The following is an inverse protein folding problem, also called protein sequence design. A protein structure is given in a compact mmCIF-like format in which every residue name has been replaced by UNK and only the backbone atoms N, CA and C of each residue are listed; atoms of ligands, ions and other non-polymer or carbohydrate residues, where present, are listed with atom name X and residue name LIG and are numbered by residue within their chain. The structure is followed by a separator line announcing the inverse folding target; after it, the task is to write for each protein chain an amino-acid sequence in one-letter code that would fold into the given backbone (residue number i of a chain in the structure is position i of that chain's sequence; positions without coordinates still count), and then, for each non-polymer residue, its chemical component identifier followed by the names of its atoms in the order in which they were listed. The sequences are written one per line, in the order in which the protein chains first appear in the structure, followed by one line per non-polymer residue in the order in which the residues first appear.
data_IF_870591606979
#
_entry.id   IF_870591606979
#
_cell.length_a   1.000
_cell.length_b   1.000
_cell.length_c   1.000
_cell.angle_alpha   90.00
_cell.angle_beta   90.00
_cell.angle_gamma   90.00
#
_symmetry.space_group_name_H-M   'P 1'
#
loop_
_entity.id
_entity.type
_entity.pdbx_description
1 polymer ?
#
# COMPACT_ATOMS: atom_id res chain seq x y z
N UNK A 1 -22.69 1.41 -5.00
CA UNK A 1 -22.09 1.40 -3.93
C UNK A 1 -20.97 0.58 -3.65
N UNK A 2 -20.13 1.29 -3.19
CA UNK A 2 -18.53 0.28 -2.41
C UNK A 2 -19.00 -1.14 -1.90
N UNK A 3 -18.35 -2.47 -2.22
CA UNK A 3 -18.69 -3.64 -1.58
C UNK A 3 -18.45 -3.32 -0.07
N UNK A 4 -19.53 -3.90 0.68
CA UNK A 4 -18.43 -4.18 2.08
C UNK A 4 -17.03 -5.17 1.78
N UNK A 5 -16.42 -4.77 2.84
CA UNK A 5 -14.66 -5.42 2.84
C UNK A 5 -15.27 -6.90 3.54
N UNK A 6 -14.97 -7.99 3.06
CA UNK A 6 -15.63 -9.46 3.80
C UNK A 6 -14.18 -10.12 3.90
N UNK A 7 -14.37 -11.16 4.81
CA UNK A 7 -13.22 -12.03 4.93
C UNK A 7 -14.30 -13.62 5.11
N UNK A 8 -14.08 -14.91 4.51
CA UNK A 8 -14.61 -15.88 4.88
C UNK A 8 -13.57 -16.32 6.14
N UNK A 9 -14.44 -17.25 7.24
CA UNK A 9 -14.13 -17.82 8.50
C UNK A 9 -14.09 -19.38 7.82
N UNK A 10 -12.50 -19.93 7.31
CA UNK A 10 -12.55 -21.81 7.43
C UNK A 10 -12.08 -22.18 8.54
N UNK A 11 -12.29 -22.34 9.76
CA UNK A 11 -12.26 -23.18 10.84
C UNK A 11 -11.54 -22.10 12.14
N UNK A 12 -10.60 -21.45 11.35
CA UNK A 12 -9.64 -20.66 12.32
C UNK A 12 -10.53 -19.02 12.44
N UNK A 13 -10.66 -19.00 13.21
CA UNK A 13 -11.35 -17.38 13.90
C UNK A 13 -10.18 -16.11 14.25
N UNK A 14 -9.20 -16.62 14.23
CA UNK A 14 -8.15 -15.55 14.44
C UNK A 14 -7.36 -15.33 13.00
N UNK A 15 -7.19 -16.13 12.38
CA UNK A 15 -6.96 -16.32 11.09
C UNK A 15 -7.42 -15.15 10.00
N UNK A 16 -8.44 -15.40 10.07
CA UNK A 16 -9.55 -14.83 9.50
C UNK A 16 -9.32 -13.36 9.85
N UNK A 17 -9.72 -12.82 11.37
CA UNK A 17 -9.58 -11.58 12.05
C UNK A 17 -8.20 -11.12 11.55
N UNK A 18 -7.20 -11.72 11.35
CA UNK A 18 -5.81 -11.30 10.80
C UNK A 18 -5.82 -10.90 9.58
N UNK A 19 -6.62 -11.65 8.72
CA UNK A 19 -6.96 -11.64 7.66
C UNK A 19 -7.69 -10.24 7.15
N UNK A 20 -8.35 -10.16 7.75
CA UNK A 20 -9.70 -8.81 7.78
C UNK A 20 -8.90 -7.28 7.87
N UNK A 21 -8.16 -7.61 9.20
CA UNK A 21 -7.23 -5.88 9.66
C UNK A 21 -6.01 -6.35 8.34
N UNK A 22 -6.01 -7.25 7.83
CA UNK A 22 -4.57 -7.04 6.85
C UNK A 22 -5.51 -6.32 5.39
N UNK A 23 -6.47 -6.79 5.64
CA UNK A 23 -7.29 -5.93 4.44
C UNK A 23 -7.70 -4.75 3.92
N UNK A 24 -8.19 -4.27 5.69
CA UNK A 24 -8.55 -3.12 6.28
C UNK A 24 -7.21 -1.82 5.81
N UNK A 25 -5.75 -2.75 6.24
CA UNK A 25 -4.74 -2.36 6.38
C UNK A 25 -4.36 -1.43 4.82
N UNK A 26 -4.71 -2.68 4.00
CA UNK A 26 -4.06 -2.53 2.33
C UNK A 26 -4.97 -1.49 1.93
N UNK A 27 -6.32 -1.24 2.01
CA UNK A 27 -7.35 -0.47 1.56
C UNK A 27 -7.16 1.29 2.38
N UNK A 28 -6.15 0.97 3.21
CA UNK A 28 -6.18 2.34 3.84
C UNK A 28 -6.80 2.99 4.74
N UNK A 29 -7.97 1.90 5.23
CA UNK A 29 -9.31 2.46 5.83
C UNK A 29 -8.71 3.05 7.39
N UNK A 30 -7.75 2.09 8.29
CA UNK A 30 -6.96 2.68 9.15
C UNK A 30 -6.18 3.99 9.44
N UNK A 31 -5.50 4.70 7.92
CA UNK A 31 -5.11 5.72 8.01
C UNK A 31 -6.58 6.62 7.51
N UNK A 32 -6.93 6.54 6.74
CA UNK A 32 -8.20 7.48 6.84
C UNK A 32 -8.91 7.68 8.00
N UNK A 33 -9.69 6.05 8.77
CA UNK A 33 -9.90 6.74 10.04
C UNK A 33 -9.00 7.39 10.83
N UNK A 34 -7.56 7.23 11.18
CA UNK A 34 -7.09 8.55 11.71
C UNK A 34 -6.90 9.89 11.31
N UNK A 35 -7.39 9.72 10.06
CA UNK A 35 -6.85 11.40 9.32
C UNK A 35 -8.21 11.64 10.00
N UNK A 36 -9.76 11.48 9.57
CA UNK A 36 -10.93 11.82 9.67
C UNK A 36 -11.58 11.94 11.26
N UNK A 37 -10.58 11.59 12.20
CA UNK A 37 -10.77 12.02 13.30
C UNK A 37 -10.60 13.36 14.19
N UNK A 38 -10.24 14.20 12.96
CA UNK A 38 -10.35 15.72 13.67
C UNK A 38 -10.14 16.35 12.50
N UNK A 39 -10.53 17.79 12.08
CA UNK A 39 -10.49 18.71 11.05
C UNK A 39 -9.12 18.65 11.02
N UNK A 40 -8.82 18.48 9.38
CA UNK A 40 -7.98 18.96 8.67
C UNK A 40 -7.84 19.92 7.88
N UNK A 41 -7.37 21.12 8.52
CA UNK A 41 -7.51 22.83 7.31
C UNK A 41 -6.99 22.50 6.11
N UNK A 42 -7.69 22.66 5.14
CA UNK A 42 -7.31 22.73 3.71
C UNK A 42 -5.86 22.57 3.21
N UNK A 43 -5.15 23.61 3.92
CA UNK A 43 -3.88 24.27 3.67
C UNK A 43 -3.22 22.86 3.91
N UNK A 44 -3.03 22.29 5.41
CA UNK A 44 -2.72 21.05 5.56
C UNK A 44 -2.98 19.93 4.81
N UNK A 45 -4.28 19.76 4.66
CA UNK A 45 -4.61 18.73 3.45
C UNK A 45 -3.60 19.03 2.41
N UNK A 46 -3.59 19.73 1.97
CA UNK A 46 -2.96 20.04 0.38
C UNK A 46 -1.37 19.58 0.40
N UNK A 47 -0.62 20.12 1.62
CA UNK A 47 0.60 19.98 1.78
C UNK A 47 0.74 18.56 2.03
N UNK A 48 -0.13 18.06 2.54
CA UNK A 48 0.09 16.21 3.29
C UNK A 48 0.00 15.51 1.74
N UNK A 49 -1.34 15.66 1.12
CA UNK A 49 -0.79 14.82 -0.46
C UNK A 49 -0.12 15.15 -0.94
N UNK A 50 0.54 16.35 -0.90
CA UNK A 50 1.90 16.66 -2.28
C UNK A 50 3.25 15.78 -1.58
N UNK A 51 3.16 15.84 -0.46
CA UNK A 51 4.32 14.55 0.23
C UNK A 51 4.36 13.42 -0.07
N UNK A 52 2.99 13.30 0.42
CA UNK A 52 2.28 11.78 0.17
C UNK A 52 2.77 11.32 -1.51
N UNK A 53 2.06 12.12 -2.42
CA UNK A 53 2.43 12.03 -4.36
C UNK A 53 4.20 11.67 -3.95
N UNK A 54 4.91 12.47 -3.76
CA UNK A 54 6.73 12.66 -3.67
C UNK A 54 7.30 11.40 -3.03
N UNK A 55 6.27 10.61 -2.39
CA UNK A 55 7.47 9.74 -1.83
C UNK A 55 6.29 8.59 -2.38
N UNK A 56 5.27 8.59 -2.52
CA UNK A 56 4.86 7.32 -4.07
C UNK A 56 5.65 7.53 -5.26
N UNK A 57 5.82 8.38 -5.80
CA UNK A 57 7.15 8.80 -6.74
C UNK A 57 8.10 7.99 -6.93
N UNK A 58 8.66 8.19 -5.61
CA UNK A 58 9.99 8.42 -5.05
C UNK A 58 10.20 6.05 -5.06
N UNK A 59 8.91 5.87 -4.40
CA UNK A 59 8.87 4.60 -3.83
C UNK A 59 9.05 3.57 -5.43
N UNK A 60 8.08 3.92 -5.97
CA UNK A 60 7.79 3.86 -7.85
C UNK A 60 9.41 3.64 -8.17
N UNK A 61 10.04 4.84 -8.30
CA UNK A 61 11.79 4.62 -9.39
C UNK A 61 12.55 3.53 -8.44
N UNK A 62 12.39 3.77 -6.87
CA UNK A 62 13.38 2.16 -6.56
C UNK A 62 12.56 1.06 -6.75
N UNK A 63 11.63 0.69 -6.73
CA UNK A 63 10.98 -0.37 -7.55
C UNK A 63 11.40 -1.00 -8.81
N UNK A 64 11.23 -0.21 -9.62
CA UNK A 64 11.53 0.02 -11.30
C UNK A 64 13.32 -0.32 -11.20
N UNK A 65 14.11 0.97 -10.55
CA UNK A 65 15.26 0.72 -10.72
C UNK A 65 15.76 -0.90 -9.79
N UNK A 66 14.95 -1.57 -9.44
CA UNK A 66 16.00 -3.13 -8.47
C UNK A 66 14.92 -3.71 -9.24
N UNK A 67 13.80 -3.66 -10.38
CA UNK A 67 13.46 -4.84 -11.50
C UNK A 67 14.33 -4.93 -12.44
N UNK A 68 14.97 -3.56 -13.16
CA UNK A 68 15.68 -3.42 -13.84
C UNK A 68 17.01 -3.95 -13.54
N UNK A 69 17.80 -4.24 -12.11
CA UNK A 69 18.92 -4.78 -12.09
C UNK A 69 18.82 -6.14 -12.00
N UNK A 70 17.59 -6.57 -11.70
CA UNK A 70 17.18 -8.33 -11.64
C UNK A 70 17.30 -8.58 -13.29
N UNK A 71 16.49 -7.84 -14.18
CA UNK A 71 16.30 -8.19 -15.84
C UNK A 71 17.78 -8.05 -16.21
N UNK A 72 18.80 -7.23 -16.07
CA UNK A 72 19.84 -6.93 -16.23
C UNK A 72 20.53 -7.94 -16.15
N UNK A 73 20.74 -8.58 -14.68
CA UNK A 73 21.49 -9.99 -14.27
C UNK A 73 20.62 -11.05 -14.94
N UNK A 74 20.15 -11.51 -15.15
CA UNK A 74 19.23 -12.55 -16.15
C UNK A 74 19.65 -12.63 -17.09
N UNK A 75 19.76 -11.48 -18.20
CA UNK A 75 20.48 -11.24 -19.24
C UNK A 75 21.66 -11.58 -19.45
N UNK A 76 22.82 -11.06 -18.79
CA UNK A 76 24.13 -11.59 -18.72
C UNK A 76 24.32 -12.88 -17.91
N UNK A 77 23.95 -13.74 -17.63
CA UNK A 77 24.62 -15.10 -16.74
C UNK A 77 25.36 -16.12 -18.06
N UNK A 78 25.78 -16.78 -17.73
CA UNK A 78 26.87 -17.68 -18.83
C UNK A 78 26.45 -18.40 -19.61
N UNK A 79 26.64 -17.88 -21.32
CA UNK A 79 26.18 -18.51 -22.01
C UNK A 79 26.59 -17.71 -23.52
N UNK A 80 27.90 -16.95 -23.29
CA UNK A 80 28.67 -16.48 -24.75
C UNK A 80 29.91 -17.18 -23.87
#
# INVERSE_FOLDING_TARGET
MTSPLEVEVNGDIEKAFKNLKKKMAFEGIFKELKRRRYYEKPSVEKKRKKEEAERRRLKKMRRMAAQQSRTKKVQRGPGM
#
